data_IF_108833556596
#
_entry.id   IF_108833556596
#
_cell.length_a   1.000
_cell.length_b   1.000
_cell.length_c   1.000
_cell.angle_alpha   90.00
_cell.angle_beta   90.00
_cell.angle_gamma   90.00
#
_symmetry.space_group_name_H-M   'P 1'
#
loop_
_entity.id
_entity.type
_entity.pdbx_description
1 polymer ?
#
# COMPACT_ATOMS: atom_id res chain seq x y z
N UNK A 1 -5.48 24.94 -0.46
CA UNK A 1 -5.02 25.18 -2.28
C UNK A 1 -3.75 24.27 -2.52
N UNK A 2 -2.51 24.66 -1.65
CA UNK A 2 -1.87 24.18 -2.42
C UNK A 2 -1.90 22.23 -2.50
N UNK A 3 -2.53 21.72 -1.67
CA UNK A 3 -2.65 20.46 -1.23
C UNK A 3 -3.85 19.68 -1.98
N UNK A 4 -4.39 20.64 -3.02
CA UNK A 4 -5.31 20.30 -4.02
C UNK A 4 -4.10 19.51 -5.47
N UNK A 5 -3.34 20.30 -5.70
CA UNK A 5 -1.90 20.22 -6.33
C UNK A 5 -1.33 18.80 -6.30
N UNK A 6 -1.28 18.37 -5.01
CA UNK A 6 -0.41 16.98 -4.41
C UNK A 6 -1.41 15.44 -4.57
N UNK A 7 -3.01 16.02 -4.89
CA UNK A 7 -3.32 14.82 -5.32
C UNK A 7 -3.63 14.30 -6.32
N UNK A 8 -3.86 12.66 -6.11
CA UNK A 8 -3.52 12.33 -7.37
C UNK A 8 -4.68 11.00 -7.49
N UNK A 9 -5.82 10.98 -8.23
CA UNK A 9 -6.84 10.15 -7.94
C UNK A 9 -8.08 10.37 -6.47
N UNK A 10 -7.49 11.40 -5.98
CA UNK A 10 -8.10 11.73 -4.64
C UNK A 10 -7.46 11.03 -3.33
N UNK A 11 -6.09 11.11 -3.84
CA UNK A 11 -4.97 10.70 -3.12
C UNK A 11 -4.24 11.69 -2.80
N UNK A 12 -3.33 11.90 -1.39
CA UNK A 12 -2.28 12.91 -1.15
C UNK A 12 -1.16 12.69 -1.82
N UNK A 13 -0.48 13.42 -2.32
CA UNK A 13 1.10 13.11 -2.60
C UNK A 13 1.68 12.18 -1.63
N UNK A 14 1.61 12.67 -0.16
CA UNK A 14 2.48 11.79 0.67
C UNK A 14 1.85 11.04 1.23
N UNK A 15 0.69 10.36 0.44
CA UNK A 15 0.04 9.06 0.97
C UNK A 15 0.81 8.06 -0.03
N UNK A 16 0.67 8.82 -1.41
CA UNK A 16 1.62 8.49 -2.36
C UNK A 16 2.89 7.59 -2.55
N UNK A 17 3.69 8.63 -1.70
CA UNK A 17 4.87 7.98 -1.27
C UNK A 17 5.53 7.45 -0.29
N UNK A 18 4.18 6.79 0.31
CA UNK A 18 4.54 5.76 1.68
C UNK A 18 3.75 4.49 1.18
N UNK A 19 3.37 4.73 0.21
CA UNK A 19 2.76 2.93 -0.51
C UNK A 19 3.41 2.20 -0.78
N UNK A 20 4.28 2.60 -1.45
CA UNK A 20 5.45 1.83 -1.70
C UNK A 20 6.24 1.27 -0.30
N UNK A 21 6.23 2.23 0.30
CA UNK A 21 6.94 1.60 1.93
C UNK A 21 6.25 0.50 2.38
N UNK A 22 5.08 0.54 2.76
CA UNK A 22 4.12 -0.43 3.04
C UNK A 22 3.88 -1.59 1.37
N UNK A 23 4.31 -1.61 1.02
CA UNK A 23 4.57 -2.95 -0.01
C UNK A 23 5.74 -3.63 0.28
N UNK A 24 6.89 -2.57 0.61
CA UNK A 24 7.96 -2.93 0.64
C UNK A 24 7.91 -3.82 1.82
N UNK A 25 7.69 -3.13 3.24
CA UNK A 25 7.51 -3.58 4.19
C UNK A 25 6.51 -5.01 4.41
N UNK A 26 5.23 -4.88 3.81
CA UNK A 26 4.48 -6.19 3.87
C UNK A 26 4.56 -7.60 2.78
N UNK A 27 5.83 -6.92 2.31
CA UNK A 27 6.29 -8.25 1.22
C UNK A 27 7.02 -8.96 1.97
N UNK A 28 8.03 -7.76 2.82
CA UNK A 28 9.05 -9.00 3.85
C UNK A 28 8.38 -9.34 4.86
N UNK A 29 7.07 -8.85 5.32
CA UNK A 29 6.27 -9.70 6.29
C UNK A 29 5.63 -10.64 5.84
N UNK A 30 5.44 -10.71 4.58
CA UNK A 30 4.94 -12.24 3.84
C UNK A 30 5.70 -13.26 4.23
N UNK A 31 7.01 -12.77 3.53
CA UNK A 31 8.00 -13.68 3.43
C UNK A 31 8.26 -14.63 4.70
N UNK A 32 7.92 -13.53 5.76
CA UNK A 32 8.57 -14.04 6.91
C UNK A 32 6.98 -15.57 7.76
N UNK A 33 5.83 -15.12 6.98
CA UNK A 33 4.70 -16.01 7.28
C UNK A 33 3.96 -15.53 7.86
N UNK A 34 3.69 -13.90 7.55
CA UNK A 34 2.72 -13.48 8.43
C UNK A 34 1.42 -13.57 7.43
N UNK A 35 0.63 -13.49 8.40
CA UNK A 35 -0.94 -13.56 7.59
C UNK A 35 -1.76 -12.86 7.63
N UNK A 36 -1.60 -11.93 8.91
CA UNK A 36 -2.71 -11.15 9.17
C UNK A 36 -1.89 -10.39 9.55
N UNK A 37 -1.99 -8.48 9.76
CA UNK A 37 -1.41 -7.77 9.75
C UNK A 37 -2.69 -6.08 10.43
N UNK A 38 -2.47 -6.03 11.51
CA UNK A 38 -2.89 -4.66 11.89
C UNK A 38 -2.53 -3.00 11.62
N UNK A 39 -3.22 -2.30 11.39
CA UNK A 39 -2.85 -0.93 11.33
C UNK A 39 -2.26 -0.38 12.45
N UNK A 40 -2.36 -0.41 13.60
CA UNK A 40 -1.38 -0.64 14.78
C UNK A 40 0.13 -1.23 14.86
N UNK A 41 0.20 -2.09 14.89
CA UNK A 41 1.52 -3.39 14.17
C UNK A 41 1.86 -2.34 12.85
N UNK A 42 1.42 -1.84 11.72
CA UNK A 42 2.13 -1.42 11.06
C UNK A 42 2.77 0.21 11.11
N UNK A 43 1.80 0.55 12.00
CA UNK A 43 2.11 2.12 12.37
C UNK A 43 3.76 1.83 13.38
N UNK A 44 3.46 0.87 14.13
CA UNK A 44 4.54 0.98 15.57
C UNK A 44 5.87 0.28 14.53
N UNK A 45 5.88 -0.47 13.57
CA UNK A 45 6.81 -0.99 13.48
C UNK A 45 7.78 0.14 11.94
N UNK A 46 6.88 0.82 11.39
CA UNK A 46 7.28 2.10 10.40
C UNK A 46 7.77 2.99 11.11
N UNK A 47 6.77 3.54 12.87
CA UNK A 47 6.99 4.42 13.07
C UNK A 47 6.25 5.46 12.47
N UNK A 48 5.14 5.17 12.51
CA UNK A 48 3.76 6.08 11.49
C UNK A 48 2.92 6.50 13.01
N UNK A 49 2.05 7.39 12.43
CA UNK A 49 1.13 7.64 12.90
C UNK A 49 -0.56 6.70 12.79
N UNK A 50 -0.84 6.00 13.79
CA UNK A 50 -1.49 4.96 13.04
C UNK A 50 -3.13 5.71 12.75
N UNK A 51 -3.43 6.76 12.79
CA UNK A 51 -4.30 6.94 12.24
C UNK A 51 -4.09 7.73 11.23
N UNK A 52 -2.88 7.97 10.36
CA UNK A 52 -2.72 8.02 8.96
C UNK A 52 -2.27 6.32 8.39
N UNK A 53 -2.05 5.62 8.95
CA UNK A 53 -1.55 4.13 8.08
C UNK A 53 -3.16 3.91 8.41
N UNK A 54 -4.32 4.23 9.19
CA UNK A 54 -5.54 4.09 9.06
C UNK A 54 -6.22 4.50 7.69
N UNK A 55 -5.72 5.78 7.35
CA UNK A 55 -5.88 6.33 6.18
C UNK A 55 -5.56 6.29 5.00
N UNK A 56 -4.27 6.03 4.85
CA UNK A 56 -3.74 5.37 3.86
C UNK A 56 -4.05 4.10 3.39
N UNK A 57 -4.15 3.04 3.97
CA UNK A 57 -4.81 1.91 3.78
C UNK A 57 -6.31 2.17 3.06
N UNK A 58 -7.17 2.52 3.93
CA UNK A 58 -8.46 2.58 3.33
C UNK A 58 -8.85 3.39 1.88
N UNK A 59 -7.95 4.25 1.16
CA UNK A 59 -7.29 4.32 -0.01
C UNK A 59 -7.25 3.47 -0.64
N UNK A 60 -6.56 2.36 -0.63
CA UNK A 60 -6.17 1.24 -1.75
C UNK A 60 -7.10 -0.17 -1.30
N UNK A 61 -7.38 -0.25 -0.28
CA UNK A 61 -7.61 -1.46 0.53
C UNK A 61 -9.46 -1.86 -0.37
N UNK A 62 -9.91 -3.08 -1.34
CA UNK A 62 -10.49 -2.85 -1.99
C UNK A 62 -11.69 -3.67 -0.81
N UNK A 63 -10.56 -3.97 0.55
CA UNK A 63 -11.44 -5.03 1.44
C UNK A 63 -11.45 -4.22 2.59
N UNK A 64 -12.57 -4.38 3.76
CA UNK A 64 -12.21 -3.65 4.93
C UNK A 64 -11.30 -4.49 5.85
N UNK A 65 -10.85 -4.43 7.10
CA UNK A 65 -9.87 -4.90 7.95
C UNK A 65 -10.98 -5.34 9.16
N UNK A 66 -10.60 -6.37 9.53
CA UNK A 66 -11.30 -7.09 10.46
C UNK A 66 -11.14 -6.82 12.11
N UNK A 67 -11.68 -6.65 12.90
CA UNK A 67 -11.62 -5.72 14.06
C UNK A 67 -10.46 -6.58 14.91
N UNK A 68 -10.74 -8.35 14.86
CA UNK A 68 -9.97 -9.03 15.60
C UNK A 68 -8.46 -9.48 14.95
N UNK A 69 -8.53 -9.69 13.43
CA UNK A 69 -8.06 -10.27 12.34
C UNK A 69 -6.75 -9.06 12.03
N UNK A 70 -7.80 -7.90 11.74
CA UNK A 70 -7.03 -7.04 10.62
C UNK A 70 -6.84 -7.19 9.13
N UNK A 71 -5.93 -7.31 8.67
CA UNK A 71 -5.92 -6.74 7.40
C UNK A 71 -5.32 -8.38 6.63
N UNK A 72 -5.78 -8.96 5.69
CA UNK A 72 -4.95 -10.34 5.07
C UNK A 72 -4.04 -9.81 4.47
N UNK A 73 -2.44 -10.13 5.00
CA UNK A 73 -1.50 -9.57 4.41
C UNK A 73 -1.29 -9.12 2.93
N UNK A 74 -1.22 -10.72 2.44
CA UNK A 74 -1.33 -11.13 0.67
C UNK A 74 -2.09 -10.30 -0.25
N UNK A 75 -3.93 -10.35 0.11
CA UNK A 75 -4.88 -9.38 0.19
C UNK A 75 -4.45 -7.74 0.05
N UNK A 76 -4.01 -7.30 0.95
CA UNK A 76 -3.27 -5.42 1.03
C UNK A 76 -2.01 -5.69 0.26
N UNK A 77 -0.81 -6.43 0.31
CA UNK A 77 -0.25 -6.20 -1.18
C UNK A 77 -0.78 -6.54 -2.19
N UNK A 78 -1.62 -6.81 -2.94
CA UNK A 78 -2.41 -7.31 -3.96
C UNK A 78 -2.88 -5.44 -4.34
N UNK A 79 -3.72 -4.72 -3.41
CA UNK A 79 -4.42 -3.85 -3.11
C UNK A 79 -3.61 -2.82 -3.55
N UNK A 80 -2.62 -2.80 -3.25
CA UNK A 80 -1.75 -2.02 -3.15
C UNK A 80 -0.94 -1.72 -4.54
N UNK A 81 -0.20 -3.47 -5.24
CA UNK A 81 0.07 -3.51 -6.30
C UNK A 81 -0.93 -2.78 -7.50
N UNK A 82 -2.36 -3.24 -7.18
CA UNK A 82 -3.24 -3.06 -8.32
C UNK A 82 -3.60 -1.16 -8.60
N UNK A 83 -3.78 -0.31 -7.08
CA UNK A 83 -3.24 0.84 -7.01
C UNK A 83 -2.26 1.61 -7.90
N UNK A 84 -0.78 1.06 -7.41
CA UNK A 84 0.19 1.63 -8.05
C UNK A 84 0.48 1.41 -9.12
N UNK A 85 -0.36 0.72 -9.89
CA UNK A 85 -0.26 0.54 -11.23
C UNK A 85 0.75 -0.64 -11.47
N UNK A 86 1.14 -2.21 -10.18
CA UNK A 86 2.48 -2.36 -10.98
C UNK A 86 1.57 -3.71 -11.81
N UNK A 87 0.72 -4.49 -11.56
CA UNK A 87 0.09 -5.28 -12.51
C UNK A 87 0.16 -4.93 -13.96
N UNK A 88 -0.38 -3.60 -14.13
CA UNK A 88 -0.18 -2.91 -15.30
C UNK A 88 1.03 -2.45 -16.31
N UNK A 89 1.77 -2.17 -15.14
CA UNK A 89 3.14 -2.09 -15.36
C UNK A 89 3.78 -3.19 -16.08
N UNK A 90 3.84 -4.24 -16.26
CA UNK A 90 4.05 -5.58 -16.72
C UNK A 90 4.16 -4.73 -18.61
N UNK A 91 3.04 -4.85 -19.00
CA UNK A 91 2.74 -4.08 -20.74
C UNK A 91 3.59 -3.13 -20.85
N UNK A 92 3.66 -2.21 -19.83
CA UNK A 92 4.66 -1.27 -20.36
C UNK A 92 5.98 -1.97 -20.52
N UNK A 93 6.28 -2.40 -19.68
CA UNK A 93 8.00 -2.83 -19.46
C UNK A 93 7.87 -3.72 -20.68
N UNK A 94 7.66 -4.57 -21.07
CA UNK A 94 7.84 -5.30 -22.25
C UNK A 94 8.33 -4.08 -23.19
N UNK A 95 7.65 -2.92 -23.14
CA UNK A 95 8.46 -2.24 -24.29
C UNK A 95 10.02 -1.56 -23.42
N UNK A 96 9.50 -1.60 -22.72
CA UNK A 96 10.85 -0.91 -22.28
C UNK A 96 11.74 -2.20 -21.60
N UNK A 97 11.77 -2.39 -21.33
CA UNK A 97 12.52 -2.88 -21.37
C UNK A 97 13.00 -3.55 -21.76
N UNK A 98 11.97 -3.31 -21.76
CA UNK A 98 12.31 -3.45 -22.02
C UNK A 98 13.52 -3.69 -22.13
N UNK A 99 13.35 -3.20 -22.74
CA UNK A 99 13.92 -3.15 -22.92
C UNK A 99 14.34 -3.22 -22.46
N UNK A 100 14.53 -3.33 -22.68
CA UNK A 100 14.92 -3.13 -22.26
C UNK A 100 15.52 -3.48 -22.34
#
# INVERSE_FOLDING_TARGET
MEEKKHLVGGISRKTLERLPVYHHYLERRDSEGLVNISAPVIALDLQLNEVQVRKDIAMVARSAGKPKTGYVVKDLIDDIEEFLGYHNTNQAVLVGAGSL
#
